data_IF_985659272497
#
_entry.id   IF_985659272497
#
_cell.length_a   1.000
_cell.length_b   1.000
_cell.length_c   1.000
_cell.angle_alpha   90.00
_cell.angle_beta   90.00
_cell.angle_gamma   90.00
#
_symmetry.space_group_name_H-M   'P 1'
#
loop_
_entity.id
_entity.type
_entity.pdbx_description
1 polymer ?
#
# COMPACT_ATOMS: atom_id res chain seq x y z
N UNK A 1 -18.05 -9.31 -28.44
CA UNK A 1 -17.65 -7.91 -28.63
C UNK A 1 -18.05 -6.71 -28.29
N UNK A 2 -17.39 -5.46 -27.40
CA UNK A 2 -16.27 -5.32 -27.58
C UNK A 2 -16.45 -4.14 -26.50
N UNK A 3 -15.75 -3.98 -25.48
CA UNK A 3 -15.86 -2.50 -24.72
C UNK A 3 -14.46 -1.71 -25.15
N UNK A 4 -14.82 -0.50 -26.13
CA UNK A 4 -14.23 0.46 -26.64
C UNK A 4 -13.37 0.79 -25.23
N UNK A 5 -12.23 0.90 -25.09
CA UNK A 5 -11.08 1.68 -24.52
C UNK A 5 -11.15 2.83 -25.46
N UNK A 6 -12.06 3.17 -24.85
CA UNK A 6 -11.88 5.22 -25.51
C UNK A 6 -11.63 5.97 -25.02
N UNK A 7 -10.37 6.78 -24.82
CA UNK A 7 -10.05 7.99 -24.58
C UNK A 7 -8.80 8.09 -23.65
N UNK A 8 -8.36 6.85 -22.49
CA UNK A 8 -6.82 7.55 -21.55
C UNK A 8 -5.25 7.80 -22.36
N UNK A 9 -5.33 7.35 -24.13
CA UNK A 9 -4.00 7.06 -24.06
C UNK A 9 -3.52 8.18 -25.35
N UNK A 10 -4.69 9.61 -25.63
CA UNK A 10 -4.38 10.36 -26.97
C UNK A 10 -4.20 11.81 -26.22
N UNK A 11 -3.09 12.45 -26.98
CA UNK A 11 -2.12 13.96 -26.67
C UNK A 11 -2.46 14.27 -25.37
N UNK A 12 -3.06 14.48 -24.41
CA UNK A 12 -3.20 15.49 -23.24
C UNK A 12 -2.06 14.50 -21.78
N UNK A 13 -1.48 13.58 -22.36
CA UNK A 13 -0.57 12.73 -21.04
C UNK A 13 0.60 14.03 -21.14
N UNK A 14 1.11 14.77 -22.34
CA UNK A 14 2.36 16.00 -21.94
C UNK A 14 1.91 16.66 -20.94
N UNK A 15 0.23 16.89 -21.28
CA UNK A 15 -0.48 18.15 -20.05
C UNK A 15 0.06 18.08 -18.55
N UNK A 16 -0.51 16.72 -18.14
CA UNK A 16 -0.30 16.00 -16.93
C UNK A 16 1.00 16.15 -16.40
N UNK A 17 1.98 15.43 -17.03
CA UNK A 17 3.22 15.44 -16.46
C UNK A 17 3.64 16.83 -16.49
N UNK A 18 3.41 17.90 -17.04
CA UNK A 18 3.51 19.42 -17.03
C UNK A 18 3.29 19.98 -15.56
N UNK A 19 1.86 19.58 -15.31
CA UNK A 19 1.09 20.06 -14.28
C UNK A 19 1.87 19.60 -12.94
N UNK A 20 2.22 17.84 -12.87
CA UNK A 20 2.35 17.89 -11.88
C UNK A 20 4.41 17.84 -11.85
N UNK A 21 4.58 18.25 -12.73
CA UNK A 21 6.23 19.11 -12.73
C UNK A 21 6.24 20.09 -11.88
N UNK A 22 4.96 21.27 -12.28
CA UNK A 22 4.90 22.50 -12.06
C UNK A 22 4.32 22.55 -10.88
N UNK A 23 3.94 21.48 -10.32
CA UNK A 23 3.70 21.48 -8.84
C UNK A 23 4.64 20.89 -7.82
N UNK A 24 5.35 20.33 -7.95
CA UNK A 24 7.15 19.65 -7.63
C UNK A 24 7.61 20.70 -7.40
N UNK A 25 7.76 22.18 -8.49
CA UNK A 25 8.31 23.07 -8.09
C UNK A 25 7.16 24.02 -6.97
N UNK A 26 6.34 24.07 -6.69
CA UNK A 26 5.55 24.83 -5.73
C UNK A 26 5.66 24.29 -4.35
N UNK A 27 6.08 22.66 -4.25
CA UNK A 27 6.54 22.31 -2.96
C UNK A 27 7.73 22.06 -2.74
N UNK A 28 8.42 22.91 -2.99
CA UNK A 28 10.12 23.41 -2.06
C UNK A 28 9.53 24.28 -1.09
N UNK A 29 9.79 23.86 0.23
CA UNK A 29 10.03 25.09 1.24
C UNK A 29 11.09 25.72 1.03
N UNK A 30 10.82 26.63 0.39
CA UNK A 30 12.21 27.93 0.54
C UNK A 30 11.32 29.24 0.91
N UNK A 31 11.33 29.59 2.26
CA UNK A 31 11.44 31.00 2.81
C UNK A 31 10.13 32.15 2.18
N UNK A 32 9.07 32.03 3.02
CA UNK A 32 8.76 33.37 3.76
C UNK A 32 7.70 33.30 4.99
N UNK A 33 8.82 33.71 5.65
CA UNK A 33 8.27 33.66 7.10
C UNK A 33 7.43 35.76 6.84
N UNK A 34 6.28 35.37 7.08
CA UNK A 34 5.66 36.58 6.79
C UNK A 34 3.87 36.77 6.98
N UNK A 35 3.68 36.90 7.90
CA UNK A 35 2.51 36.67 8.81
C UNK A 35 2.07 37.19 10.34
N UNK A 36 2.46 37.87 11.11
CA UNK A 36 1.04 38.39 10.77
C UNK A 36 -0.07 38.01 11.80
N UNK A 37 -0.76 38.94 12.84
CA UNK A 37 -0.99 38.40 14.36
C UNK A 37 -2.79 38.21 13.70
N UNK A 38 -3.10 37.28 14.42
CA UNK A 38 -4.81 37.53 15.19
C UNK A 38 -4.62 36.70 16.41
N UNK A 39 -4.36 37.04 17.69
CA UNK A 39 -5.37 38.13 18.02
C UNK A 39 -5.90 36.91 19.58
N UNK A 40 -5.32 37.24 20.14
CA UNK A 40 -6.02 37.26 22.22
C UNK A 40 -6.02 35.83 22.81
N UNK A 41 -5.86 35.36 23.78
CA UNK A 41 -6.07 34.53 24.76
C UNK A 41 -6.73 35.52 26.34
N UNK A 42 -8.32 34.66 26.21
CA UNK A 42 -9.21 34.23 27.10
C UNK A 42 -9.68 33.42 27.43
N UNK A 43 -9.70 33.07 28.92
CA UNK A 43 -9.71 31.91 29.82
C UNK A 43 -11.19 32.14 30.39
N UNK A 44 -12.01 31.74 31.06
CA UNK A 44 -12.31 29.68 31.37
C UNK A 44 -13.90 30.27 31.47
N UNK A 45 -14.50 28.85 31.02
CA UNK A 45 -15.84 28.68 31.98
C UNK A 45 -16.63 27.25 31.62
N UNK A 46 -17.32 26.68 32.20
CA UNK A 46 -18.86 25.53 31.98
C UNK A 46 -18.63 24.56 32.66
N UNK A 47 -18.67 24.14 33.65
CA UNK A 47 -19.20 22.61 34.08
C UNK A 47 -20.39 22.89 34.25
N UNK A 48 -20.55 20.79 34.02
CA UNK A 48 -22.01 20.42 34.01
C UNK A 48 -21.48 18.86 33.41
N UNK A 49 -21.63 17.78 34.01
CA UNK A 49 -22.37 17.65 35.07
C UNK A 49 -23.25 16.41 34.11
N UNK A 50 -22.89 14.99 34.16
CA UNK A 50 -23.40 14.13 33.98
C UNK A 50 -23.70 13.05 35.17
N UNK A 51 -24.03 12.58 36.22
CA UNK A 51 -24.76 11.91 36.84
C UNK A 51 -25.74 10.68 36.20
N UNK A 52 -25.75 9.11 36.18
CA UNK A 52 -26.71 8.38 36.02
C UNK A 52 -26.80 7.97 34.65
N UNK A 53 -27.18 6.80 34.63
CA UNK A 53 -27.50 5.92 35.37
C UNK A 53 -27.30 4.17 34.41
N UNK A 54 -27.41 3.37 35.50
CA UNK A 54 -27.06 1.79 34.92
C UNK A 54 -27.68 1.12 33.71
N UNK A 55 -27.38 0.72 32.44
CA UNK A 55 -28.28 -0.44 31.47
C UNK A 55 -27.62 -1.17 31.71
N UNK A 56 -28.79 -2.28 32.07
CA UNK A 56 -28.55 -3.45 32.52
C UNK A 56 -27.95 -4.70 30.98
N UNK A 57 -27.17 -5.35 31.90
CA UNK A 57 -26.71 -6.45 31.00
C UNK A 57 -27.31 -7.36 29.94
N UNK A 58 -28.08 -6.98 28.51
CA UNK A 58 -28.30 -7.70 27.79
C UNK A 58 -27.30 -9.53 27.38
N UNK A 59 -28.05 -10.41 27.06
CA UNK A 59 -27.56 -11.55 27.02
C UNK A 59 -26.68 -10.96 25.50
N UNK A 60 -25.39 -11.83 26.21
CA UNK A 60 -24.58 -11.42 24.77
C UNK A 60 -24.98 -12.38 23.58
N UNK A 61 -26.00 -12.34 22.36
CA UNK A 61 -26.12 -13.13 21.70
C UNK A 61 -24.09 -13.46 20.84
N UNK A 62 -24.52 -15.14 20.50
CA UNK A 62 -23.28 -15.03 20.02
C UNK A 62 -23.09 -14.99 19.15
N UNK A 63 -22.12 -14.15 18.71
CA UNK A 63 -21.94 -13.22 17.68
C UNK A 63 -21.58 -14.41 16.57
N UNK A 64 -22.41 -14.38 15.13
CA UNK A 64 -22.11 -15.37 14.20
C UNK A 64 -20.98 -15.52 14.02
N UNK A 65 -20.38 -16.66 13.76
CA UNK A 65 -18.82 -16.98 13.54
C UNK A 65 -18.62 -16.25 12.36
N UNK A 66 -18.13 -14.97 11.99
CA UNK A 66 -17.50 -14.44 11.06
C UNK A 66 -17.17 -15.52 9.93
N UNK A 67 -18.03 -15.30 8.96
CA UNK A 67 -17.41 -16.14 7.54
C UNK A 67 -16.18 -15.82 7.28
N UNK A 68 -14.89 -15.81 6.77
CA UNK A 68 -13.78 -15.80 6.37
C UNK A 68 -14.30 -14.34 5.45
N UNK A 69 -13.77 -13.09 5.79
CA UNK A 69 -14.40 -12.25 5.14
C UNK A 69 -13.14 -12.43 3.80
N UNK A 70 -13.78 -12.20 2.17
CA UNK A 70 -13.40 -12.51 1.17
C UNK A 70 -12.41 -10.84 0.64
N UNK A 71 -11.30 -11.36 0.58
CA UNK A 71 -10.44 -10.43 0.10
C UNK A 71 -9.78 -10.24 -1.24
N UNK A 72 -10.75 -9.71 -2.01
CA UNK A 72 -10.11 -9.61 -3.49
C UNK A 72 -8.78 -9.24 -4.15
N UNK A 73 -8.30 -8.27 -3.04
CA UNK A 73 -7.31 -7.53 -3.50
C UNK A 73 -6.06 -8.32 -3.56
N UNK A 74 -6.11 -9.74 -2.15
CA UNK A 74 -5.20 -10.33 -2.14
C UNK A 74 -5.20 -11.47 -3.66
N UNK A 75 -6.24 -11.55 -4.51
CA UNK A 75 -6.49 -12.56 -5.27
C UNK A 75 -6.03 -11.56 -6.78
N UNK A 76 -6.56 -10.40 -6.35
CA UNK A 76 -5.77 -9.51 -8.09
C UNK A 76 -4.38 -9.66 -7.70
N UNK A 77 -3.89 -9.59 -6.27
CA UNK A 77 -2.43 -9.69 -6.65
C UNK A 77 -1.78 -10.91 -6.89
N UNK A 78 -2.55 -12.01 -6.53
CA UNK A 78 -2.07 -13.25 -7.14
C UNK A 78 -2.15 -13.69 -8.41
N UNK A 79 -3.30 -13.10 -8.89
CA UNK A 79 -3.38 -12.72 -10.58
C UNK A 79 -2.24 -11.90 -11.34
N UNK A 80 -1.72 -10.34 -10.65
CA UNK A 80 -1.19 -9.53 -11.42
C UNK A 80 0.44 -10.51 -11.33
N UNK A 81 0.70 -11.13 -9.62
CA UNK A 81 2.63 -11.65 -9.80
C UNK A 81 2.40 -13.08 -10.58
N UNK A 82 1.20 -13.53 -11.10
CA UNK A 82 1.08 -14.59 -11.80
C UNK A 82 2.12 -14.16 -13.29
N UNK A 83 1.40 -13.00 -13.70
CA UNK A 83 1.23 -12.15 -15.02
C UNK A 83 2.98 -11.46 -15.18
N UNK A 84 3.83 -11.39 -13.92
CA UNK A 84 5.19 -10.78 -13.80
C UNK A 84 6.32 -11.54 -14.43
N UNK A 85 7.19 -11.08 -15.52
CA UNK A 85 8.19 -12.02 -16.01
C UNK A 85 8.94 -12.35 -14.62
N UNK A 86 9.40 -13.68 -14.53
CA UNK A 86 10.00 -13.69 -13.22
C UNK A 86 11.61 -14.52 -13.66
N UNK A 87 12.60 -14.29 -12.74
CA UNK A 87 14.21 -14.09 -12.37
C UNK A 87 14.53 -15.87 -13.36
N UNK A 88 16.17 -15.21 -13.10
CA UNK A 88 16.79 -17.02 -13.03
C UNK A 88 16.15 -17.60 -12.39
N UNK A 89 16.20 -17.46 -10.95
CA UNK A 89 16.61 -18.61 -10.13
C UNK A 89 15.31 -18.06 -9.83
N UNK A 90 13.98 -19.15 -10.62
CA UNK A 90 12.58 -18.43 -10.68
C UNK A 90 11.96 -19.47 -9.22
N UNK A 91 12.48 -21.30 -8.80
CA UNK A 91 11.83 -21.75 -8.07
C UNK A 91 11.65 -21.07 -6.45
N UNK A 92 13.01 -20.52 -5.98
CA UNK A 92 13.55 -19.87 -4.72
C UNK A 92 12.56 -18.65 -4.43
N UNK A 93 12.08 -18.10 -5.66
CA UNK A 93 11.24 -16.57 -5.40
C UNK A 93 9.49 -16.92 -5.84
N UNK A 94 9.66 -18.01 -6.57
CA UNK A 94 7.97 -18.29 -6.98
C UNK A 94 7.38 -19.29 -5.22
N UNK A 95 8.62 -19.98 -4.54
CA UNK A 95 8.50 -20.32 -3.66
C UNK A 95 8.28 -19.15 -2.24
N UNK A 96 8.91 -18.52 -2.12
CA UNK A 96 8.67 -17.85 -1.33
C UNK A 96 7.77 -16.43 -1.06
N UNK A 97 6.93 -16.24 -2.46
CA UNK A 97 5.94 -15.46 -2.66
C UNK A 97 4.45 -16.08 -2.47
N UNK A 98 4.76 -17.35 -3.13
CA UNK A 98 3.73 -18.10 -2.69
C UNK A 98 3.27 -18.57 -1.15
N UNK A 99 4.89 -18.77 -0.59
CA UNK A 99 4.41 -18.61 0.93
C UNK A 99 3.89 -17.79 1.87
N UNK A 100 4.20 -16.13 1.48
CA UNK A 100 3.62 -14.40 1.69
C UNK A 100 2.51 -14.61 1.58
N UNK A 101 1.79 -14.89 0.38
CA UNK A 101 0.20 -14.84 -0.17
C UNK A 101 -0.33 -15.96 0.52
N UNK A 102 -0.01 -17.49 1.17
CA UNK A 102 -0.92 -18.07 1.83
C UNK A 102 -0.58 -17.47 3.00
N UNK A 103 0.47 -16.94 3.54
CA UNK A 103 0.37 -16.83 5.27
C UNK A 103 -0.58 -15.72 5.06
N UNK A 104 -0.65 -14.59 4.11
CA UNK A 104 -1.40 -13.80 4.13
C UNK A 104 -3.48 -13.83 3.94
N UNK A 105 -2.84 -15.00 3.41
CA UNK A 105 -4.52 -15.46 3.44
C UNK A 105 -5.12 -16.35 5.02
N UNK A 106 -4.08 -16.41 5.45
CA UNK A 106 -4.19 -17.26 6.78
C UNK A 106 -4.92 -16.02 7.72
N UNK A 107 -3.66 -15.33 7.76
CA UNK A 107 -3.72 -13.97 8.63
C UNK A 107 -5.17 -13.47 8.37
N UNK A 108 -5.93 -13.27 7.25
CA UNK A 108 -6.61 -12.18 6.22
C UNK A 108 -6.68 -10.96 6.61
N UNK A 109 -7.10 -10.18 6.21
CA UNK A 109 -7.57 -8.43 6.37
C UNK A 109 -7.31 -8.10 7.72
N UNK A 110 -6.06 -7.82 7.86
CA UNK A 110 -5.29 -6.52 9.01
C UNK A 110 -4.83 -5.31 8.88
N UNK A 111 -4.34 -4.45 9.37
CA UNK A 111 -4.20 -3.11 9.01
C UNK A 111 -2.55 -4.14 8.63
N UNK A 112 -1.43 -4.54 9.31
CA UNK A 112 -0.34 -5.04 8.31
C UNK A 112 -0.23 -5.66 7.19
N UNK A 113 -1.19 -6.48 7.50
CA UNK A 113 -1.37 -7.44 6.02
C UNK A 113 -2.16 -6.71 4.60
N UNK A 114 -2.83 -5.60 5.14
CA UNK A 114 -3.38 -4.76 3.79
C UNK A 114 -2.18 -3.54 3.49
N UNK A 115 -1.33 -3.43 4.66
CA UNK A 115 -0.18 -2.44 4.18
C UNK A 115 0.62 -3.39 3.19
N UNK A 116 1.15 -4.78 3.58
CA UNK A 116 1.74 -5.52 2.18
C UNK A 116 1.09 -5.98 1.15
N UNK A 117 -0.60 -5.56 1.21
CA UNK A 117 -1.07 -6.21 -0.29
C UNK A 117 -1.36 -5.15 -0.82
N UNK A 118 -1.76 -4.09 -0.47
CA UNK A 118 -1.63 -2.73 -1.01
C UNK A 118 -0.30 -1.68 -1.19
N UNK A 119 0.62 -1.95 -0.60
CA UNK A 119 1.75 -1.01 -1.04
C UNK A 119 2.66 -1.74 -0.58
N UNK A 120 3.63 -2.43 0.31
CA UNK A 120 4.85 -2.80 0.03
C UNK A 120 5.15 -4.14 -0.77
N UNK A 121 4.10 -4.78 -1.02
CA UNK A 121 4.75 -6.08 -2.18
C UNK A 121 4.33 -5.11 -3.85
N UNK A 122 3.40 -4.68 -3.84
CA UNK A 122 3.66 -4.04 -5.42
C UNK A 122 4.74 -3.14 -5.59
N UNK A 123 5.12 -2.46 -4.56
CA UNK A 123 6.57 -1.46 -4.68
C UNK A 123 7.37 -2.04 -5.13
N UNK A 124 7.81 -3.27 -4.19
CA UNK A 124 8.97 -4.07 -4.65
C UNK A 124 9.40 -4.83 -5.92
N UNK A 125 8.05 -5.18 -6.20
CA UNK A 125 7.97 -6.06 -7.48
C UNK A 125 7.83 -4.75 -8.72
N UNK A 126 7.69 -3.60 -8.31
CA UNK A 126 7.54 -2.30 -9.61
C UNK A 126 9.47 -1.98 -9.24
N UNK A 127 10.01 -2.09 -8.29
CA UNK A 127 11.71 -2.01 -8.40
C UNK A 127 12.08 -2.80 -8.68
N UNK A 128 11.71 -4.43 -8.95
CA UNK A 128 12.49 -5.10 -9.57
C UNK A 128 11.94 -5.02 -11.26
N UNK A 129 10.65 -4.93 -11.71
CA UNK A 129 10.55 -4.84 -12.68
C UNK A 129 11.45 -3.49 -13.67
N UNK A 130 11.89 -2.64 -12.83
CA UNK A 130 12.34 -1.13 -13.23
C UNK A 130 13.79 -1.50 -13.29
N UNK A 131 14.58 -1.85 -12.16
CA UNK A 131 15.41 -2.35 -12.11
C UNK A 131 16.00 -3.39 -13.43
N UNK A 132 14.80 -4.82 -14.07
CA UNK A 132 15.14 -5.66 -14.53
C UNK A 132 14.86 -4.61 -16.44
N UNK A 133 14.44 -3.96 -16.60
CA UNK A 133 14.33 -2.99 -17.24
C UNK A 133 15.12 -2.31 -18.00
N UNK A 134 16.36 -1.92 -16.79
CA UNK A 134 17.85 -1.70 -17.21
C UNK A 134 19.08 -2.16 -17.06
N UNK A 135 18.84 -3.23 -16.20
CA UNK A 135 19.72 -4.07 -16.48
C UNK A 135 20.83 -4.36 -18.20
N UNK A 136 20.36 -3.84 -18.81
CA UNK A 136 20.74 -3.86 -20.40
C UNK A 136 21.86 -2.39 -20.11
N UNK A 137 21.76 -1.72 -19.41
CA UNK A 137 22.36 -0.24 -19.95
C UNK A 137 23.13 -0.23 -18.29
N UNK A 138 22.56 -0.96 -17.34
CA UNK A 138 23.67 -0.79 -15.97
C UNK A 138 24.36 -2.46 -15.43
N UNK A 139 25.50 -2.37 -16.31
CA UNK A 139 26.35 -3.46 -16.29
C UNK A 139 26.74 -3.36 -14.53
N UNK A 140 26.59 -3.89 -13.88
CA UNK A 140 26.87 -4.68 -12.01
C UNK A 140 26.17 -4.09 -11.38
N UNK A 141 24.88 -4.04 -11.56
CA UNK A 141 23.68 -3.09 -10.82
C UNK A 141 23.04 -4.19 -9.44
N UNK A 142 23.88 -5.20 -9.98
CA UNK A 142 23.18 -6.87 -8.19
C UNK A 142 22.15 -7.08 -9.48
N UNK A 143 21.63 -8.00 -8.12
CA UNK A 143 20.29 -9.16 -8.94
C UNK A 143 19.32 -8.57 -8.58
N UNK A 144 18.56 -8.19 -9.12
CA UNK A 144 17.06 -7.64 -9.01
C UNK A 144 16.46 -8.54 -8.70
N UNK A 145 16.53 -10.08 -8.61
CA UNK A 145 15.33 -11.19 -8.07
C UNK A 145 16.08 -11.94 -6.64
N UNK A 146 17.17 -11.31 -6.96
CA UNK A 146 17.90 -11.74 -4.69
C UNK A 146 17.45 -10.52 -3.99
N UNK A 147 17.14 -9.33 -4.79
CA UNK A 147 16.47 -8.03 -4.04
C UNK A 147 15.00 -8.38 -3.71
N UNK A 148 14.19 -8.34 -4.41
CA UNK A 148 13.09 -9.08 -4.29
C UNK A 148 13.10 -9.84 -3.02
N UNK A 149 13.57 -11.19 -3.58
CA UNK A 149 13.81 -12.21 -2.51
C UNK A 149 13.55 -11.64 -1.34
N UNK A 150 14.56 -11.14 -0.94
CA UNK A 150 14.67 -10.28 0.54
C UNK A 150 14.15 -9.78 0.82
N UNK A 151 13.68 -8.70 -0.02
CA UNK A 151 12.36 -7.84 0.55
C UNK A 151 11.10 -8.98 0.95
N UNK A 152 10.73 -9.75 0.06
CA UNK A 152 9.85 -10.17 0.41
C UNK A 152 9.90 -11.31 2.00
N UNK A 153 11.28 -11.89 2.09
CA UNK A 153 11.43 -12.41 3.50
C UNK A 153 11.51 -11.60 4.71
N UNK A 154 12.07 -10.22 4.70
CA UNK A 154 11.81 -9.23 5.30
C UNK A 154 10.00 -9.06 6.01
N UNK A 155 9.23 -9.23 4.58
CA UNK A 155 7.89 -9.00 5.03
C UNK A 155 7.08 -10.31 5.89
N UNK A 156 7.72 -11.17 5.13
CA UNK A 156 6.86 -12.14 5.87
C UNK A 156 7.49 -12.28 7.74
N UNK A 157 8.89 -11.46 7.66
CA UNK A 157 9.41 -11.69 8.63
C UNK A 157 8.25 -10.81 9.85
N UNK A 158 8.18 -9.96 9.17
CA UNK A 158 7.31 -8.57 9.65
C UNK A 158 5.71 -9.11 10.20
N UNK A 159 5.19 -9.82 9.65
CA UNK A 159 4.07 -10.99 10.17
C UNK A 159 4.36 -11.60 10.95
N UNK A 160 4.95 -12.05 11.40
CA UNK A 160 5.39 -12.80 12.47
C UNK A 160 5.80 -12.56 14.02
N UNK A 161 5.79 -10.73 14.35
CA UNK A 161 6.00 -10.13 15.08
C UNK A 161 4.22 -10.27 16.33
#
# INVERSE_FOLDING_TARGET
MGLHFAGLGGAWWPGIVAALYGAGVLLWPGGQGGRGGTGTPGTPGGAGGTDGQGGTGGPVRPQPSQSPRPWPELDELRVYLRGVARPQDRAKLDALLEGLLDRLAELGPRPSTELVVGGRLPVAVDGYLRARTWERWRAGAGDPGAELAHEVELMAAGLTG
#
